data_IF_500019041463
#
_entry.id   IF_500019041463
#
_cell.length_a   1.000
_cell.length_b   1.000
_cell.length_c   1.000
_cell.angle_alpha   90.00
_cell.angle_beta   90.00
_cell.angle_gamma   90.00
#
_symmetry.space_group_name_H-M   'P 1'
#
loop_
_entity.id
_entity.type
_entity.pdbx_description
1 polymer ?
#
# COMPACT_ATOMS: atom_id res chain seq x y z
N UNK A 1 -5.54 -31.14 34.88
CA UNK A 1 -5.64 -32.14 34.55
C UNK A 1 -4.21 -32.11 33.28
N UNK A 2 -3.15 -33.39 33.46
CA UNK A 2 -2.07 -33.43 32.45
C UNK A 2 -2.72 -33.43 31.22
N UNK A 3 -1.91 -32.78 29.91
CA UNK A 3 -2.38 -32.74 28.69
C UNK A 3 -2.54 -34.47 28.13
N UNK A 4 -2.96 -34.73 27.99
CA UNK A 4 -3.61 -36.41 27.76
C UNK A 4 -3.63 -36.54 26.44
N UNK A 5 -2.80 -35.87 25.59
CA UNK A 5 -2.77 -36.42 23.97
C UNK A 5 -2.42 -35.24 23.13
N UNK A 6 -1.44 -35.05 23.46
CA UNK A 6 0.00 -34.54 22.51
C UNK A 6 -0.17 -35.32 20.66
N UNK A 7 -0.78 -34.58 20.03
CA UNK A 7 -0.89 -35.42 18.36
C UNK A 7 0.93 -36.22 18.58
N UNK A 8 1.33 -37.46 18.21
CA UNK A 8 2.84 -37.37 17.75
C UNK A 8 2.47 -37.41 16.42
N UNK A 9 3.53 -36.51 16.05
CA UNK A 9 4.38 -36.29 14.65
C UNK A 9 3.44 -34.98 14.12
N UNK A 10 4.44 -33.64 14.88
CA UNK A 10 5.05 -32.55 14.16
C UNK A 10 4.07 -31.91 12.88
N UNK A 11 3.00 -31.52 13.49
CA UNK A 11 2.67 -30.22 12.36
C UNK A 11 3.12 -28.93 13.20
N UNK A 12 4.46 -28.75 12.29
CA UNK A 12 4.63 -27.35 12.40
C UNK A 12 3.61 -26.42 12.69
N UNK A 13 3.71 -25.92 13.97
CA UNK A 13 2.86 -24.31 13.79
C UNK A 13 3.69 -22.90 13.53
N UNK A 14 3.04 -22.71 12.61
CA UNK A 14 3.42 -21.32 11.94
C UNK A 14 3.77 -20.27 12.94
N UNK A 15 4.66 -19.52 13.36
CA UNK A 15 4.30 -18.72 14.91
C UNK A 15 3.58 -17.90 14.22
N UNK A 16 2.83 -17.62 13.45
CA UNK A 16 1.65 -16.48 12.61
C UNK A 16 0.54 -16.71 13.22
N UNK A 17 0.51 -17.89 13.35
CA UNK A 17 -1.09 -18.63 13.89
C UNK A 17 -1.42 -18.73 15.42
N UNK A 18 -0.26 -18.42 16.29
CA UNK A 18 -0.34 -17.95 17.58
C UNK A 18 -0.91 -16.41 17.87
N UNK A 19 -1.71 -17.05 18.99
CA UNK A 19 -2.84 -15.69 19.36
C UNK A 19 -2.12 -14.63 19.62
N UNK A 20 -0.76 -14.49 19.98
CA UNK A 20 -0.21 -13.43 20.51
C UNK A 20 0.20 -12.84 19.18
N UNK A 21 0.60 -13.33 18.21
CA UNK A 21 1.37 -12.98 16.56
C UNK A 21 0.67 -12.01 16.06
N UNK A 22 -1.33 -12.80 16.54
CA UNK A 22 -2.17 -12.08 15.58
C UNK A 22 -2.52 -10.81 16.14
N UNK A 23 -1.38 -9.98 17.41
CA UNK A 23 -1.61 -8.67 17.37
C UNK A 23 -0.46 -7.51 16.74
N UNK A 24 -1.25 -6.77 16.50
CA UNK A 24 -0.35 -5.92 15.59
C UNK A 24 0.40 -5.11 16.47
N UNK A 25 0.94 -4.48 17.70
CA UNK A 25 1.88 -4.29 18.90
C UNK A 25 3.07 -5.26 18.89
N UNK A 26 2.81 -6.31 19.11
CA UNK A 26 3.62 -7.70 18.93
C UNK A 26 4.51 -7.71 18.02
N UNK A 27 4.34 -7.34 16.58
CA UNK A 27 5.30 -6.89 15.81
C UNK A 27 6.43 -6.09 15.89
N UNK A 28 5.95 -5.14 16.89
CA UNK A 28 7.31 -4.07 17.15
C UNK A 28 8.48 -4.89 18.20
N UNK A 29 7.39 -5.78 19.26
CA UNK A 29 8.08 -6.08 19.92
C UNK A 29 9.12 -6.97 19.87
N UNK A 30 8.46 -7.88 18.96
CA UNK A 30 8.99 -8.43 18.29
C UNK A 30 10.33 -8.34 17.18
N UNK A 31 10.27 -7.35 16.63
CA UNK A 31 11.12 -7.10 15.90
C UNK A 31 12.31 -6.19 16.39
N UNK A 32 11.88 -5.43 17.55
CA UNK A 32 13.07 -4.75 18.22
C UNK A 32 13.82 -5.51 18.97
N UNK A 33 13.10 -6.72 19.49
CA UNK A 33 14.07 -7.19 20.07
C UNK A 33 15.34 -8.46 19.72
N UNK A 34 16.16 -7.83 20.54
CA UNK A 34 17.78 -8.68 20.09
C UNK A 34 17.34 -9.85 20.38
N UNK A 35 17.15 -10.09 21.61
CA UNK A 35 16.60 -11.43 21.23
C UNK A 35 14.74 -12.06 22.01
N UNK A 36 14.26 -13.19 21.90
CA UNK A 36 12.83 -13.77 21.98
C UNK A 36 12.89 -14.66 21.96
N UNK A 37 12.23 -15.00 23.28
CA UNK A 37 12.02 -16.60 23.64
C UNK A 37 10.17 -16.75 23.74
N UNK A 38 9.83 -17.59 22.30
CA UNK A 38 8.73 -17.41 22.24
C UNK A 38 8.24 -18.96 23.26
N UNK A 39 7.17 -18.35 23.93
CA UNK A 39 6.37 -19.90 24.24
C UNK A 39 5.39 -19.97 23.85
N UNK A 40 5.08 -21.31 22.46
CA UNK A 40 4.03 -21.05 21.27
C UNK A 40 3.03 -22.48 21.80
N UNK A 41 2.04 -23.22 21.82
CA UNK A 41 1.27 -24.07 22.03
C UNK A 41 2.06 -25.41 21.91
N UNK A 42 2.73 -25.36 21.09
CA UNK A 42 3.56 -26.61 20.50
C UNK A 42 4.85 -26.84 21.08
N UNK A 43 5.62 -25.93 20.95
CA UNK A 43 7.16 -25.69 21.48
C UNK A 43 7.40 -24.59 22.08
N UNK A 44 9.01 -24.14 22.68
CA UNK A 44 9.38 -23.39 22.67
C UNK A 44 10.40 -22.74 21.43
N UNK A 45 10.74 -21.48 20.92
CA UNK A 45 11.55 -21.24 20.10
C UNK A 45 12.18 -20.06 20.98
N UNK A 46 13.82 -20.24 20.43
CA UNK A 46 14.38 -18.89 20.81
C UNK A 46 14.88 -18.28 19.59
N UNK A 47 14.27 -16.99 19.22
CA UNK A 47 14.53 -16.09 18.08
C UNK A 47 16.08 -14.95 18.49
N UNK A 48 16.89 -14.90 17.61
CA UNK A 48 17.90 -13.63 18.25
C UNK A 48 18.23 -13.40 16.50
N UNK A 49 19.47 -12.42 16.12
CA UNK A 49 19.92 -11.71 15.34
C UNK A 49 20.90 -12.41 13.96
N UNK A 50 21.19 -14.07 15.03
CA UNK A 50 21.66 -14.95 14.23
C UNK A 50 20.67 -16.18 13.63
N UNK A 51 19.31 -16.04 13.99
CA UNK A 51 18.71 -17.30 13.72
C UNK A 51 17.44 -17.26 14.58
N UNK A 52 16.50 -18.73 14.23
CA UNK A 52 15.50 -19.14 15.06
C UNK A 52 15.58 -20.33 15.49
N UNK A 53 15.58 -20.74 15.95
CA UNK A 53 16.02 -21.99 17.22
C UNK A 53 14.78 -22.91 17.65
N UNK A 54 14.23 -23.59 17.49
CA UNK A 54 12.97 -24.79 18.23
C UNK A 54 14.16 -25.58 18.97
N UNK A 55 13.26 -25.53 20.08
CA UNK A 55 13.46 -26.27 21.04
C UNK A 55 13.95 -27.80 20.99
N UNK A 56 13.49 -28.42 19.98
CA UNK A 56 13.17 -30.02 19.82
C UNK A 56 14.39 -29.83 18.26
N UNK A 57 15.04 -28.89 18.23
CA UNK A 57 16.02 -28.58 16.62
C UNK A 57 15.84 -29.30 15.44
N UNK A 58 14.64 -29.91 15.70
CA UNK A 58 13.92 -30.40 14.71
C UNK A 58 13.26 -29.25 13.73
N UNK A 59 14.56 -28.47 12.59
CA UNK A 59 13.81 -28.36 11.18
C UNK A 59 14.53 -28.92 10.27
N UNK A 60 13.26 -29.20 9.51
CA UNK A 60 13.92 -29.62 7.77
C UNK A 60 12.97 -28.86 7.33
N UNK A 61 13.05 -27.36 7.10
CA UNK A 61 12.55 -26.39 6.17
C UNK A 61 14.07 -25.42 5.72
N UNK A 62 14.10 -25.86 5.03
CA UNK A 62 14.95 -24.52 4.52
C UNK A 62 14.71 -23.26 4.98
N UNK A 63 15.44 -22.48 5.91
CA UNK A 63 15.07 -21.25 5.67
C UNK A 63 14.09 -20.59 4.83
N UNK A 64 13.08 -19.97 4.46
CA UNK A 64 12.41 -19.74 3.94
C UNK A 64 13.16 -18.24 4.37
N UNK A 65 13.64 -17.26 3.88
CA UNK A 65 14.55 -16.36 3.58
C UNK A 65 13.97 -15.01 4.11
N UNK A 66 12.45 -15.35 4.78
CA UNK A 66 11.58 -13.72 4.61
C UNK A 66 10.89 -13.51 5.92
N UNK A 67 11.07 -14.04 6.86
CA UNK A 67 10.61 -13.74 8.07
C UNK A 67 11.93 -13.73 9.79
N UNK A 68 13.15 -13.18 9.06
CA UNK A 68 14.36 -12.70 9.64
C UNK A 68 14.09 -11.66 10.13
N UNK A 69 13.98 -11.04 11.56
CA UNK A 69 14.19 -9.67 12.31
C UNK A 69 14.43 -8.66 11.44
N UNK A 70 14.02 -8.19 10.52
CA UNK A 70 14.55 -6.72 9.50
C UNK A 70 16.30 -6.78 8.73
N UNK A 71 16.96 -7.63 9.65
CA UNK A 71 18.54 -7.46 9.03
C UNK A 71 18.83 -9.11 9.44
N UNK A 72 18.61 -10.05 8.38
CA UNK A 72 19.56 -11.02 7.77
C UNK A 72 20.98 -9.56 7.11
N UNK A 73 21.95 -9.16 7.75
CA UNK A 73 23.01 -8.90 6.83
C UNK A 73 23.51 -9.80 5.73
N UNK A 74 22.56 -9.85 4.76
CA UNK A 74 23.34 -10.50 3.28
C UNK A 74 23.25 -8.87 2.31
N UNK A 75 24.52 -8.62 3.44
CA UNK A 75 25.65 -7.57 2.79
C UNK A 75 26.40 -8.21 2.39
N UNK A 76 26.69 -9.93 2.36
CA UNK A 76 27.54 -10.64 2.01
C UNK A 76 27.52 -11.30 0.86
N UNK A 77 26.25 -11.07 0.28
CA UNK A 77 26.30 -11.58 -1.26
C UNK A 77 25.29 -10.44 -2.04
N UNK A 78 26.40 -9.10 -2.66
CA UNK A 78 26.60 -8.37 -3.84
C UNK A 78 25.25 -8.37 -4.69
N UNK A 79 24.29 -8.56 -4.53
CA UNK A 79 23.12 -8.43 -5.46
C UNK A 79 21.83 -8.16 -5.78
N UNK A 80 21.24 -8.58 -4.03
CA UNK A 80 19.50 -7.94 -3.49
C UNK A 80 20.16 -6.40 -3.39
N UNK A 81 19.28 -5.60 -3.99
CA UNK A 81 18.72 -4.36 -3.82
C UNK A 81 18.43 -4.26 -2.71
N UNK A 82 17.90 -3.73 -1.09
CA UNK A 82 17.37 -3.47 0.02
C UNK A 82 15.59 -3.93 -0.82
N UNK A 83 15.24 -4.75 -0.88
CA UNK A 83 13.53 -4.76 -0.87
C UNK A 83 13.12 -3.96 -0.03
N UNK A 84 11.96 -3.35 -0.22
CA UNK A 84 11.64 -2.49 0.43
C UNK A 84 11.10 -2.91 1.56
N UNK A 85 11.90 -3.33 3.17
CA UNK A 85 11.65 -3.78 3.93
C UNK A 85 10.40 -2.89 4.83
N UNK A 86 10.56 -2.03 4.65
CA UNK A 86 9.19 -0.54 5.31
C UNK A 86 7.87 -1.31 4.37
N UNK A 87 7.26 -2.03 3.58
CA UNK A 87 6.78 -1.98 2.71
C UNK A 87 5.62 -3.29 3.34
N UNK A 88 7.00 -4.26 3.42
CA UNK A 88 6.61 -5.92 3.81
C UNK A 88 6.40 -5.77 5.44
N UNK A 89 7.04 -4.88 6.03
CA UNK A 89 6.41 -4.76 7.49
C UNK A 89 5.02 -3.99 7.87
N UNK A 90 4.48 -2.89 7.28
CA UNK A 90 3.86 -2.33 6.55
C UNK A 90 2.52 -3.71 6.08
N UNK A 91 2.98 -4.08 5.68
CA UNK A 91 1.88 -5.57 5.13
C UNK A 91 1.74 -6.35 6.55
N UNK A 92 2.55 -6.67 6.73
CA UNK A 92 2.51 -8.02 8.16
C UNK A 92 1.46 -7.11 9.11
N UNK A 93 2.45 -5.78 9.44
CA UNK A 93 1.27 -5.38 10.21
C UNK A 93 0.22 -4.99 10.33
N UNK A 94 -0.21 -4.60 9.04
CA UNK A 94 -1.63 -4.31 8.75
C UNK A 94 -2.85 -5.71 8.44
N UNK A 95 -2.21 -6.52 8.47
CA UNK A 95 -2.90 -7.88 8.63
C UNK A 95 -2.85 -8.34 10.03
N UNK A 96 -2.35 -7.58 11.23
CA UNK A 96 -3.02 -7.74 12.30
C UNK A 96 -3.95 -6.77 12.97
N UNK A 97 -4.29 -7.63 14.16
CA UNK A 97 -5.37 -7.28 14.98
C UNK A 97 -4.76 -6.02 15.53
N UNK A 98 -5.71 -4.48 15.71
CA UNK A 98 -5.19 -3.79 16.86
C UNK A 98 -6.12 -3.08 17.74
N UNK A 99 -6.23 -3.29 18.99
CA UNK A 99 -7.24 -2.97 19.87
C UNK A 99 -7.24 -1.42 19.93
N UNK A 100 -6.54 -0.77 19.64
CA UNK A 100 -6.90 0.86 19.68
C UNK A 100 -6.33 1.71 18.29
N UNK A 101 -7.46 1.43 17.60
CA UNK A 101 -7.03 2.28 15.87
C UNK A 101 -6.30 3.17 16.10
N UNK A 102 -6.45 4.43 17.11
CA UNK A 102 -5.82 6.13 17.04
C UNK A 102 -4.27 5.74 17.10
N UNK A 103 -3.78 4.49 17.74
CA UNK A 103 -2.61 4.17 17.81
C UNK A 103 -1.59 3.48 16.54
N UNK A 104 -2.58 3.41 15.66
CA UNK A 104 -1.92 2.87 14.43
C UNK A 104 -0.53 2.92 14.13
N UNK A 105 -0.19 4.16 13.74
CA UNK A 105 1.18 4.73 13.46
C UNK A 105 1.75 4.93 14.56
N UNK A 106 1.47 5.17 16.04
CA UNK A 106 2.60 4.91 17.20
C UNK A 106 2.55 3.67 17.20
N UNK A 107 2.04 2.80 16.97
CA UNK A 107 2.42 1.33 17.23
C UNK A 107 3.61 0.73 15.96
N UNK A 108 3.47 1.00 15.08
CA UNK A 108 4.35 0.82 14.21
C UNK A 108 5.70 2.00 13.90
N UNK A 109 5.55 3.45 14.91
CA UNK A 109 6.51 3.91 14.56
C UNK A 109 8.09 3.72 14.86
N UNK A 110 8.03 2.96 16.44
CA UNK A 110 9.46 1.75 16.33
C UNK A 110 10.54 1.28 15.15
N UNK A 111 9.33 0.61 14.59
CA UNK A 111 10.05 -0.05 13.61
C UNK A 111 9.98 0.93 12.14
N UNK A 112 9.38 2.08 12.03
CA UNK A 112 9.95 3.41 10.96
C UNK A 112 10.91 3.96 11.67
N UNK A 113 11.32 4.28 13.07
CA UNK A 113 12.42 4.47 13.67
C UNK A 113 13.59 4.18 12.95
N UNK A 114 13.58 2.98 13.22
CA UNK A 114 14.55 1.97 13.16
C UNK A 114 14.74 1.72 10.96
N UNK A 115 13.81 1.54 10.29
CA UNK A 115 13.88 1.24 9.08
C UNK A 115 14.96 2.68 8.62
N UNK A 116 13.94 4.06 9.01
CA UNK A 116 14.89 5.23 9.47
C UNK A 116 16.73 5.48 9.13
N UNK A 117 17.00 5.24 10.33
CA UNK A 117 18.10 4.87 10.93
C UNK A 117 19.08 4.02 9.84
N UNK A 118 18.16 2.74 9.53
CA UNK A 118 19.03 1.83 8.67
C UNK A 118 19.45 2.39 7.18
N UNK A 119 18.20 2.96 6.74
CA UNK A 119 18.28 3.70 5.42
C UNK A 119 19.42 4.86 5.72
N UNK A 120 20.22 5.42 6.57
CA UNK A 120 20.63 6.69 7.15
C UNK A 120 19.87 7.68 6.56
N UNK A 121 18.41 7.73 6.39
CA UNK A 121 18.10 9.27 6.48
C UNK A 121 17.98 10.56 6.93
N UNK A 122 17.94 11.27 6.69
CA UNK A 122 17.89 12.46 7.60
C UNK A 122 17.07 13.61 7.73
N UNK A 123 16.08 12.96 6.94
CA UNK A 123 14.83 13.98 6.97
C UNK A 123 14.90 14.71 6.22
N UNK A 124 16.17 15.23 5.06
CA UNK A 124 16.25 16.14 4.18
C UNK A 124 15.06 15.73 3.17
N UNK A 125 14.71 16.99 2.79
CA UNK A 125 13.60 17.17 1.43
C UNK A 125 13.96 16.12 0.60
N UNK A 126 12.57 15.30 0.55
CA UNK A 126 12.51 14.02 -0.05
C UNK A 126 12.24 12.76 0.64
N UNK A 127 12.91 12.74 1.61
CA UNK A 127 13.50 11.83 2.41
C UNK A 127 11.81 11.39 3.27
N UNK A 128 11.31 12.79 3.71
CA UNK A 128 10.03 12.59 4.55
C UNK A 128 8.84 11.09 4.87
N UNK A 129 8.97 10.90 6.54
CA UNK A 129 7.84 9.84 6.68
C UNK A 129 6.78 10.92 6.73
N UNK A 130 5.82 10.40 6.11
CA UNK A 130 4.69 11.25 5.67
C UNK A 130 3.52 9.92 6.46
N UNK A 131 2.79 9.43 7.50
CA UNK A 131 1.93 8.70 7.62
C UNK A 131 1.78 7.75 7.71
N UNK A 132 3.26 7.09 8.08
CA UNK A 132 3.03 5.51 7.07
C UNK A 132 3.90 5.54 5.64
N UNK A 133 4.02 6.56 5.22
CA UNK A 133 4.85 6.42 3.55
C UNK A 133 5.97 7.12 3.75
N UNK A 134 6.93 7.07 2.79
CA UNK A 134 8.26 8.12 2.07
C UNK A 134 8.33 8.94 1.27
N UNK A 135 8.33 9.57 1.17
CA UNK A 135 8.03 10.79 0.41
C UNK A 135 8.68 10.61 -0.91
N UNK A 136 9.98 9.97 -0.83
CA UNK A 136 10.68 9.54 -2.29
C UNK A 136 9.91 8.49 -2.83
N UNK A 137 8.86 7.09 -2.42
CA UNK A 137 8.02 6.37 -2.58
C UNK A 137 6.49 6.82 -3.23
N UNK A 138 6.35 8.06 -2.67
CA UNK A 138 5.08 8.28 -2.36
C UNK A 138 4.46 8.36 -3.86
N UNK A 139 4.81 8.85 -4.35
CA UNK A 139 3.80 8.63 -5.88
C UNK A 139 3.48 7.10 -6.36
N UNK A 140 4.37 5.96 -5.72
CA UNK A 140 3.59 4.76 -5.85
C UNK A 140 3.63 4.21 -4.69
N UNK A 141 3.91 4.45 -3.83
CA UNK A 141 3.05 4.00 -2.52
C UNK A 141 1.56 4.05 -2.42
N UNK A 142 1.47 5.39 -3.07
CA UNK A 142 -0.29 5.76 -2.75
C UNK A 142 -1.07 4.75 -3.93
N UNK A 143 -0.53 3.86 -4.80
CA UNK A 143 -1.39 2.77 -5.03
C UNK A 143 -1.27 1.60 -4.07
N UNK A 144 -1.13 1.93 -2.92
CA UNK A 144 -1.39 0.57 -2.08
C UNK A 144 -3.13 -0.30 -2.05
N UNK A 145 -3.26 -1.56 -2.22
CA UNK A 145 -4.62 -2.02 -2.55
C UNK A 145 -4.47 -2.78 -0.77
N UNK A 146 -6.02 -3.44 -1.34
CA UNK A 146 -6.81 -3.52 -0.17
C UNK A 146 -7.04 -5.37 -0.79
N UNK A 147 -6.43 -6.16 0.65
CA UNK A 147 -6.63 -7.21 0.10
C UNK A 147 -7.53 -7.89 -0.21
N UNK A 148 -8.44 -8.42 -1.28
CA UNK A 148 -9.64 -8.97 -1.37
C UNK A 148 -9.65 -10.75 -1.47
N UNK A 149 -10.14 -10.65 0.50
CA UNK A 149 -10.50 -12.28 0.70
C UNK A 149 -10.92 -12.16 2.07
N UNK A 150 -12.55 -11.68 2.46
CA UNK A 150 -13.21 -12.46 2.88
C UNK A 150 -13.38 -11.94 5.04
N UNK A 151 -11.88 -10.96 4.86
CA UNK A 151 -11.22 -10.27 6.13
C UNK A 151 -12.66 -9.36 6.43
N UNK A 152 -12.75 -9.11 7.91
CA UNK A 152 -14.04 -7.62 7.72
C UNK A 152 -13.01 -6.07 7.74
N UNK A 153 -12.96 -5.57 6.60
CA UNK A 153 -12.58 -4.69 6.71
C UNK A 153 -13.35 -3.63 7.33
N UNK A 154 -13.01 -2.46 8.46
CA UNK A 154 -13.46 -1.64 8.70
C UNK A 154 -12.94 -0.16 8.81
N UNK A 155 -13.56 0.82 8.45
CA UNK A 155 -13.18 2.27 8.93
C UNK A 155 -12.72 2.18 10.35
N UNK A 156 -11.51 2.97 10.50
CA UNK A 156 -11.50 3.79 12.10
C UNK A 156 -13.17 4.44 12.54
N UNK A 157 -13.27 4.42 13.56
CA UNK A 157 -14.21 4.90 14.58
C UNK A 157 -13.53 6.75 14.33
N UNK A 158 -12.84 7.23 14.79
CA UNK A 158 -11.87 8.04 14.45
C UNK A 158 -11.06 8.45 13.56
N UNK A 159 -10.85 9.62 13.39
CA UNK A 159 -9.54 10.23 12.15
C UNK A 159 -8.46 9.13 12.91
N UNK A 160 -7.68 8.46 12.59
CA UNK A 160 -6.10 7.56 12.29
C UNK A 160 -5.12 8.30 11.44
N UNK A 161 -5.89 8.67 10.22
CA UNK A 161 -4.75 9.33 8.69
C UNK A 161 -5.28 9.84 7.98
N UNK A 162 -4.73 10.49 7.14
CA UNK A 162 -5.39 11.13 5.70
C UNK A 162 -5.43 10.17 5.10
N UNK A 163 -6.42 10.29 3.54
CA UNK A 163 -6.86 9.29 3.39
C UNK A 163 -5.92 8.63 2.04
N UNK A 164 -5.24 8.86 2.07
CA UNK A 164 -3.75 8.66 0.61
C UNK A 164 -3.47 7.73 1.93
N UNK A 165 -3.04 7.83 2.84
CA UNK A 165 -2.76 6.56 3.86
C UNK A 165 -2.92 5.23 4.17
N UNK A 166 -2.47 4.11 4.07
CA UNK A 166 -2.50 3.16 4.69
C UNK A 166 -3.22 2.95 5.62
N UNK A 167 -3.06 3.69 6.57
CA UNK A 167 -3.46 4.34 8.28
C UNK A 167 -4.60 4.56 8.14
N UNK A 168 -5.26 4.85 6.79
CA UNK A 168 -6.80 5.44 7.24
C UNK A 168 -7.83 4.11 7.29
N UNK A 169 -7.39 3.26 6.80
CA UNK A 169 -8.21 1.80 6.76
C UNK A 169 -7.89 0.76 7.80
N UNK A 170 -8.60 0.00 8.12
CA UNK A 170 -8.74 -1.07 9.01
C UNK A 170 -8.79 -2.57 8.27
N UNK A 171 -7.47 -3.20 8.02
CA UNK A 171 -7.57 -4.63 7.49
C UNK A 171 -5.92 -4.70 6.67
N UNK A 172 -5.84 -6.03 6.03
CA UNK A 172 -4.48 -6.49 5.36
C UNK A 172 -4.57 -5.43 3.96
N UNK A 173 -3.49 -5.06 4.07
CA UNK A 173 -3.22 -3.94 2.62
C UNK A 173 -2.37 -4.49 1.51
N UNK A 174 -2.07 -4.10 0.48
CA UNK A 174 -0.87 -4.60 -0.39
C UNK A 174 0.00 -3.47 -1.06
N UNK A 175 0.96 -4.02 -1.35
CA UNK A 175 1.91 -2.74 -2.28
C UNK A 175 2.62 -3.35 -3.88
N UNK A 176 2.56 -3.04 -4.19
CA UNK A 176 2.59 -3.93 -5.92
C UNK A 176 4.03 -4.63 -6.17
N UNK A 177 5.26 -3.81 -5.33
CA UNK A 177 6.42 -4.80 -5.28
C UNK A 177 6.37 -5.72 -4.43
N UNK A 178 5.89 -6.16 -3.48
CA UNK A 178 5.17 -7.20 -2.79
C UNK A 178 5.10 -8.22 -3.77
N UNK A 179 4.56 -7.98 -4.65
CA UNK A 179 3.92 -8.97 -5.98
C UNK A 179 5.03 -9.53 -6.57
N UNK A 180 6.31 -8.49 -7.08
CA UNK A 180 7.52 -8.59 -7.99
C UNK A 180 8.23 -8.56 -7.52
N UNK A 181 9.64 -9.24 -8.02
CA UNK A 181 10.76 -8.68 -7.16
C UNK A 181 11.68 -7.83 -7.70
N UNK A 182 10.87 -7.10 -8.33
CA UNK A 182 12.15 -5.42 -8.75
C UNK A 182 10.83 -4.38 -9.26
N UNK A 183 11.32 -3.26 -8.59
CA UNK A 183 10.81 -2.35 -8.90
C UNK A 183 11.24 -2.02 -10.38
N UNK A 184 10.30 -2.45 -11.58
CA UNK A 184 10.79 -1.90 -13.17
C UNK A 184 11.83 -0.60 -13.29
N UNK A 185 12.68 -1.13 -13.87
CA UNK A 185 13.59 0.28 -14.43
C UNK A 185 12.71 1.26 -15.02
N UNK A 186 11.66 1.20 -15.90
CA UNK A 186 11.11 1.53 -16.78
C UNK A 186 9.53 1.85 -16.10
N UNK A 187 9.41 2.40 -15.28
CA UNK A 187 8.47 3.15 -14.76
C UNK A 187 8.30 4.39 -15.14
N UNK A 188 7.33 4.96 -15.80
CA UNK A 188 6.83 6.25 -16.33
C UNK A 188 5.94 6.85 -15.10
N UNK A 189 6.36 7.99 -14.37
CA UNK A 189 5.06 8.41 -14.27
C UNK A 189 4.51 9.41 -14.98
N UNK A 190 2.81 9.20 -14.62
CA UNK A 190 2.07 10.39 -15.69
C UNK A 190 1.28 11.41 -14.80
N UNK A 191 2.16 11.61 -13.15
CA UNK A 191 1.80 12.27 -12.39
C UNK A 191 2.95 13.01 -11.88
N UNK A 192 3.04 14.50 -11.13
CA UNK A 192 3.86 15.28 -10.87
C UNK A 192 3.39 15.37 -9.02
N UNK A 193 4.65 14.89 -8.43
CA UNK A 193 4.56 14.90 -6.87
C UNK A 193 5.06 16.86 -6.53
N UNK A 194 4.30 17.72 -6.39
CA UNK A 194 4.41 19.20 -6.10
C UNK A 194 4.81 19.10 -4.79
N UNK A 195 4.07 18.48 -3.42
CA UNK A 195 4.32 18.82 -2.31
C UNK A 195 3.19 17.51 -1.66
N UNK A 196 3.40 17.23 -0.10
CA UNK A 196 2.98 16.51 0.71
C UNK A 196 3.60 16.84 2.27
N UNK A 197 2.13 17.26 2.88
CA UNK A 197 3.20 17.03 4.28
C UNK A 197 1.92 16.46 5.40
N UNK A 198 2.27 16.08 6.74
CA UNK A 198 1.62 15.78 7.78
C UNK A 198 1.77 16.69 8.79
N UNK A 199 0.73 16.93 9.96
CA UNK A 199 0.36 17.44 10.81
C UNK A 199 0.45 16.93 11.77
N UNK A 200 1.50 16.46 13.02
CA UNK A 200 1.63 15.45 13.80
C UNK A 200 1.12 15.96 15.54
N UNK A 201 0.45 15.13 16.07
CA UNK A 201 0.19 14.86 16.92
C UNK A 201 0.94 15.96 18.19
N UNK A 202 2.27 15.18 17.99
CA UNK A 202 3.45 15.41 18.85
C UNK A 202 4.69 15.62 17.89
N UNK A 203 5.84 16.86 17.93
CA UNK A 203 6.66 17.00 17.70
C UNK A 203 7.83 15.94 18.01
N UNK A 204 7.98 15.20 19.23
CA UNK A 204 8.52 14.35 20.14
C UNK A 204 8.39 12.76 19.95
N UNK A 205 6.83 12.72 18.65
CA UNK A 205 7.25 11.60 17.69
C UNK A 205 6.96 11.57 16.28
N UNK A 206 7.86 12.09 15.79
CA UNK A 206 7.82 12.52 14.34
C UNK A 206 7.49 10.62 13.34
N UNK A 207 7.35 9.45 14.48
CA UNK A 207 6.87 8.26 13.28
C UNK A 207 5.56 7.92 13.30
N UNK A 208 4.59 8.87 14.69
CA UNK A 208 3.47 8.86 15.27
C UNK A 208 2.51 9.24 14.84
N UNK A 209 1.30 9.42 15.87
CA UNK A 209 -0.05 9.97 15.50
C UNK A 209 0.22 11.09 14.64
N UNK A 210 -0.79 11.01 13.58
CA UNK A 210 -1.04 12.38 12.73
C UNK A 210 -2.38 13.19 13.40
N UNK A 211 -2.46 14.24 13.16
CA UNK A 211 -3.81 15.87 12.62
C UNK A 211 -5.01 15.33 11.81
N UNK A 212 -3.31 16.11 10.52
CA UNK A 212 -3.93 16.13 9.54
C UNK A 212 -2.61 15.97 8.43
N UNK A 213 -2.64 15.95 7.13
CA UNK A 213 -2.21 15.47 6.18
C UNK A 213 -2.46 15.46 4.99
N UNK A 214 -1.82 16.55 3.75
CA UNK A 214 -2.14 16.18 2.51
C UNK A 214 -0.95 15.90 1.22
N UNK A 215 -1.54 15.74 0.12
CA UNK A 215 -0.59 15.13 -0.94
C UNK A 215 -1.09 16.06 -2.27
N UNK A 216 -0.40 16.80 -2.53
CA UNK A 216 -0.13 18.02 -3.93
C UNK A 216 0.14 16.72 -4.77
N UNK A 217 -0.69 16.61 -5.87
CA UNK A 217 -0.12 16.19 -6.88
C UNK A 217 -0.33 17.18 -8.28
N UNK A 218 0.31 17.19 -9.46
CA UNK A 218 -0.33 17.82 -10.66
C UNK A 218 -0.29 16.37 -11.57
N UNK A 219 -1.47 16.15 -12.03
CA UNK A 219 -2.07 15.59 -13.07
C UNK A 219 -3.15 15.41 -14.12
N UNK A 220 -3.48 14.72 -14.83
CA UNK A 220 -4.82 14.81 -15.56
C UNK A 220 -5.69 14.58 -14.93
N UNK A 221 -7.26 14.31 -14.66
CA UNK A 221 -8.51 14.00 -13.97
C UNK A 221 -9.46 13.39 -15.73
N UNK A 222 -9.61 11.90 -15.13
CA UNK A 222 -10.35 11.85 -15.99
C UNK A 222 -11.43 10.93 -15.29
N UNK A 223 -13.13 11.19 -15.91
CA UNK A 223 -14.09 10.71 -15.87
C UNK A 223 -14.81 9.40 -16.57
N UNK A 224 -14.79 8.61 -15.78
CA UNK A 224 -15.58 7.29 -16.00
C UNK A 224 -16.83 7.95 -17.32
N UNK A 225 -17.11 6.87 -17.98
CA UNK A 225 -18.06 6.52 -19.00
C UNK A 225 -19.05 5.35 -18.93
N UNK A 226 -18.51 4.82 -18.13
CA UNK A 226 -19.58 3.32 -17.55
C UNK A 226 -19.00 2.28 -16.48
N UNK A 227 -19.73 1.82 -16.12
CA UNK A 227 -19.37 1.02 -14.86
C UNK A 227 -20.14 -0.46 -14.99
N UNK A 228 -19.17 -1.83 -14.83
CA UNK A 228 -19.60 -3.16 -14.27
C UNK A 228 -20.41 -3.64 -13.57
N UNK A 229 -20.83 -4.52 -13.61
CA UNK A 229 -21.47 -4.79 -12.45
C UNK A 229 -20.80 -4.98 -10.53
N UNK A 230 -18.85 -5.40 -11.04
CA UNK A 230 -18.51 -5.53 -10.30
C UNK A 230 -17.96 -4.89 -10.10
N UNK A 231 -18.08 -3.48 -10.46
CA UNK A 231 -17.28 -1.83 -9.88
C UNK A 231 -16.37 -1.86 -10.74
N UNK A 232 -15.92 -2.33 -11.73
CA UNK A 232 -14.96 -1.83 -12.75
C UNK A 232 -15.13 -0.46 -13.31
N UNK A 233 -14.47 0.22 -13.78
CA UNK A 233 -15.12 1.49 -14.66
C UNK A 233 -14.36 1.69 -15.54
N UNK A 234 -15.28 2.10 -17.06
CA UNK A 234 -15.08 2.31 -18.36
C UNK A 234 -14.41 3.94 -18.85
N UNK A 235 -13.32 4.20 -19.12
CA UNK A 235 -13.25 5.19 -19.57
C UNK A 235 -12.76 5.61 -21.38
N UNK A 236 -13.34 6.83 -21.75
CA UNK A 236 -13.62 6.81 -23.36
C UNK A 236 -12.08 7.98 -23.56
N UNK A 237 -11.68 7.42 -24.41
CA UNK A 237 -10.26 8.03 -25.07
C UNK A 237 -10.46 8.20 -26.69
N UNK A 238 -10.89 9.55 -27.22
CA UNK A 238 -10.49 9.56 -28.51
C UNK A 238 -12.32 8.76 -28.96
N UNK A 239 -11.95 8.05 -30.06
CA UNK A 239 -12.73 6.71 -30.72
C UNK A 239 -13.02 5.83 -29.97
N UNK A 240 -12.12 5.22 -28.77
CA UNK A 240 -11.83 4.24 -27.97
C UNK A 240 -12.38 4.31 -26.70
N UNK A 241 -12.71 3.21 -25.99
CA UNK A 241 -12.70 3.29 -24.83
C UNK A 241 -11.10 1.54 -23.83
N UNK A 242 -11.14 2.26 -22.88
CA UNK A 242 -10.42 0.92 -21.93
C UNK A 242 -10.69 0.96 -20.36
N UNK A 243 -10.94 -0.17 -20.03
CA UNK A 243 -11.25 -0.79 -18.36
C UNK A 243 -10.60 -0.48 -17.69
N UNK A 244 -10.92 -0.15 -16.15
CA UNK A 244 -9.85 0.01 -14.97
C UNK A 244 -10.36 -1.41 -14.08
N UNK A 245 -10.21 -2.10 -13.41
CA UNK A 245 -9.96 -3.17 -12.80
C UNK A 245 -9.94 -2.30 -11.54
N UNK A 246 -10.43 -2.35 -11.04
CA UNK A 246 -11.05 -1.40 -9.67
C UNK A 246 -10.59 -1.76 -8.18
N UNK A 247 -10.05 -1.86 -7.49
CA UNK A 247 -9.98 -1.97 -5.67
C UNK A 247 -10.36 -0.61 -5.03
N UNK A 248 -11.64 -0.41 -4.22
CA UNK A 248 -12.20 0.11 -4.02
C UNK A 248 -11.98 0.15 -1.99
N UNK A 249 -11.86 1.51 -1.76
CA UNK A 249 -11.66 1.18 -0.01
C UNK A 249 -13.04 0.96 0.73
N UNK A 250 -13.31 0.75 1.86
CA UNK A 250 -14.58 0.51 2.43
C UNK A 250 -14.72 1.90 2.56
N UNK A 251 -16.45 1.41 3.32
CA UNK A 251 -17.43 2.80 2.88
C UNK A 251 -17.75 3.95 4.28
N UNK A 252 -16.61 4.21 4.69
CA UNK A 252 -15.99 5.88 5.51
C UNK A 252 -15.39 6.58 4.84
N UNK A 253 -14.12 5.79 3.84
CA UNK A 253 -13.47 6.85 3.11
C UNK A 253 -13.67 6.42 1.37
N UNK A 254 -14.46 5.06 1.18
CA UNK A 254 -14.91 4.77 0.06
C UNK A 254 -16.28 5.66 -0.53
N UNK A 255 -16.51 5.34 -1.92
CA UNK A 255 -18.12 5.24 -2.21
C UNK A 255 -18.62 5.83 -1.63
N UNK A 256 -19.79 6.63 -0.61
CA UNK A 256 -20.42 6.65 -0.39
C UNK A 256 -21.53 5.54 -0.34
N UNK A 257 -23.02 5.52 0.12
CA UNK A 257 -23.80 4.72 -0.01
C UNK A 257 -24.39 4.93 -1.67
N UNK A 258 -23.81 5.97 -1.93
CA UNK A 258 -24.12 6.36 -3.50
C UNK A 258 -23.70 5.31 -4.23
N UNK A 259 -24.82 4.78 -5.28
CA UNK A 259 -24.40 4.13 -6.43
C UNK A 259 -23.04 4.04 -7.17
N UNK A 260 -22.23 3.60 -7.45
CA UNK A 260 -21.21 3.91 -8.82
C UNK A 260 -21.81 4.42 -10.24
N UNK A 261 -23.76 4.18 -10.40
CA UNK A 261 -24.15 4.82 -10.95
C UNK A 261 -24.10 6.04 -11.14
N UNK A 262 -24.14 6.97 -9.79
CA UNK A 262 -24.28 8.19 -9.61
C UNK A 262 -23.43 9.11 -10.00
N UNK A 263 -21.85 8.30 -10.31
CA UNK A 263 -20.88 9.60 -10.69
C UNK A 263 -20.80 9.53 -12.27
N UNK A 264 -22.09 8.62 -12.63
CA UNK A 264 -21.38 8.62 -13.64
C UNK A 264 -22.78 9.75 -14.83
N UNK A 265 -23.75 9.87 -13.92
CA UNK A 265 -25.02 10.74 -14.24
C UNK A 265 -24.31 12.12 -13.51
N UNK A 266 -23.10 12.51 -13.28
CA UNK A 266 -22.09 13.63 -12.48
C UNK A 266 -23.12 13.84 -11.37
N UNK A 267 -23.90 13.43 -10.80
CA UNK A 267 -24.31 13.32 -9.26
C UNK A 267 -23.54 13.79 -8.25
N UNK A 268 -22.61 13.59 -8.65
CA UNK A 268 -21.07 12.91 -7.48
C UNK A 268 -20.10 13.21 -8.23
N UNK A 269 -18.77 13.89 -7.87
CA UNK A 269 -17.23 14.26 -8.38
C UNK A 269 -16.50 12.93 -8.10
N UNK A 270 -16.52 11.82 -9.09
CA UNK A 270 -15.91 10.64 -8.94
C UNK A 270 -14.63 11.35 -10.04
N UNK A 271 -13.31 11.09 -9.57
CA UNK A 271 -12.55 11.55 -10.52
C UNK A 271 -10.89 10.36 -10.52
N UNK A 272 -10.59 10.25 -11.65
CA UNK A 272 -9.29 8.78 -11.96
C UNK A 272 -8.30 9.71 -11.90
N UNK A 273 -7.36 9.31 -11.60
CA UNK A 273 -6.14 10.15 -12.01
C UNK A 273 -4.92 8.97 -11.96
N UNK A 274 -4.42 8.94 -13.51
CA UNK A 274 -3.25 7.98 -14.04
C UNK A 274 -1.67 8.30 -13.11
N UNK A 275 -1.37 7.79 -12.28
CA UNK A 275 0.11 8.28 -11.95
C UNK A 275 1.21 7.41 -12.81
N UNK A 276 1.25 6.19 -12.77
CA UNK A 276 2.61 5.38 -13.33
C UNK A 276 1.80 4.39 -14.70
N UNK A 277 2.56 4.17 -15.33
CA UNK A 277 2.86 3.39 -16.36
C UNK A 277 4.18 2.11 -16.29
N UNK A 278 3.84 0.87 -16.28
CA UNK A 278 4.75 0.07 -16.37
C UNK A 278 5.17 -0.34 -17.97
N UNK A 279 6.63 -0.28 -18.57
CA UNK A 279 6.77 -0.68 -19.53
C UNK A 279 7.80 -2.06 -19.09
N UNK A 280 7.32 -2.97 -19.68
CA UNK A 280 7.90 -4.55 -20.06
C UNK A 280 8.93 -5.21 -17.99
N UNK A 281 8.64 -6.63 -18.43
CA UNK A 281 8.89 -7.41 -19.02
C UNK A 281 8.25 -8.98 -18.42
N UNK A 282 7.60 -9.31 -19.95
CA UNK A 282 7.12 -11.06 -20.21
C UNK A 282 8.78 -11.45 -19.79
N UNK A 283 8.44 -12.16 -18.37
CA UNK A 283 9.76 -12.71 -17.85
C UNK A 283 9.60 -14.10 -17.99
N UNK A 284 10.63 -14.86 -18.99
CA UNK A 284 10.50 -16.09 -19.64
C UNK A 284 9.97 -17.04 -18.83
N UNK A 285 9.33 -16.97 -17.48
CA UNK A 285 9.06 -17.75 -15.99
C UNK A 285 7.37 -17.21 -15.92
N UNK A 286 7.15 -16.40 -16.63
CA UNK A 286 5.56 -15.78 -16.55
C UNK A 286 4.24 -16.69 -17.65
N UNK A 287 3.99 -17.71 -16.58
CA UNK A 287 2.79 -17.87 -17.80
C UNK A 287 2.00 -17.36 -18.80
N UNK A 288 2.19 -17.23 -20.12
CA UNK A 288 1.15 -17.29 -20.53
C UNK A 288 -0.43 -16.49 -20.42
N UNK A 289 -0.94 -16.73 -19.23
CA UNK A 289 -1.88 -16.58 -18.79
C UNK A 289 -2.70 -15.41 -17.46
N UNK A 290 -1.83 -14.85 -17.12
CA UNK A 290 -1.45 -13.76 -16.66
C UNK A 290 -1.20 -12.46 -16.78
N UNK A 291 -1.91 -11.88 -17.07
CA UNK A 291 -1.84 -10.37 -17.52
C UNK A 291 -0.89 -9.15 -16.88
N UNK A 292 -0.33 -8.95 -17.33
CA UNK A 292 0.49 -7.75 -17.00
C UNK A 292 -0.15 -6.65 -16.84
N UNK A 293 0.03 -5.57 -15.65
CA UNK A 293 -0.33 -4.26 -15.41
C UNK A 293 0.65 -2.93 -16.10
N UNK A 294 -0.32 -2.45 -17.09
CA UNK A 294 -0.20 -1.79 -17.97
C UNK A 294 -0.08 -0.26 -16.96
N UNK A 295 -1.26 0.32 -16.47
CA UNK A 295 -0.95 1.55 -15.37
C UNK A 295 -1.64 1.14 -14.53
N UNK A 296 -1.18 2.34 -13.50
CA UNK A 296 -2.27 2.44 -12.14
C UNK A 296 -2.86 3.83 -12.12
N UNK A 297 -3.68 3.75 -11.06
CA UNK A 297 -4.68 4.79 -10.95
C UNK A 297 -5.37 5.15 -9.57
N UNK A 298 -5.58 6.57 -9.40
CA UNK A 298 -5.83 6.91 -7.89
C UNK A 298 -7.24 6.74 -8.53
N UNK A 299 -8.37 6.99 -7.84
CA UNK A 299 -9.68 7.10 -7.96
C UNK A 299 -9.83 7.63 -6.49
N UNK A 300 -10.74 8.92 -6.79
CA UNK A 300 -10.58 10.04 -6.22
C UNK A 300 -12.18 10.69 -6.05
N UNK A 301 -12.83 10.80 -4.75
CA UNK A 301 -14.10 11.90 -4.57
C UNK A 301 -13.95 12.71 -4.32
N UNK A 302 -14.28 13.79 -4.36
CA UNK A 302 -14.49 15.60 -4.26
C UNK A 302 -14.49 15.45 -2.51
N UNK A 303 -13.90 16.46 -1.52
CA UNK A 303 -13.90 16.46 -0.50
C UNK A 303 -14.47 18.06 0.10
N UNK A 304 -15.66 18.19 0.95
CA UNK A 304 -16.15 19.19 1.25
C UNK A 304 -15.85 20.26 2.53
N UNK A 305 -14.51 19.37 2.86
CA UNK A 305 -14.08 19.71 3.98
C UNK A 305 -13.15 21.14 4.23
N UNK A 306 -14.20 21.63 4.83
CA UNK A 306 -13.57 23.33 4.79
C UNK A 306 -12.71 23.88 5.78
N UNK A 307 -12.08 24.84 5.55
CA UNK A 307 -11.70 25.91 6.34
C UNK A 307 -10.13 25.58 6.80
N UNK A 308 -9.00 25.93 5.94
CA UNK A 308 -7.64 26.79 6.30
C UNK A 308 -6.30 26.34 5.65
N UNK A 309 -6.26 24.90 4.49
CA UNK A 309 -5.33 24.45 3.90
C UNK A 309 -4.59 24.69 2.42
N UNK A 310 -6.06 25.50 2.06
CA UNK A 310 -6.08 25.54 0.58
C UNK A 310 -6.71 26.78 -0.06
N UNK A 311 -5.93 27.34 -0.41
CA UNK A 311 -6.42 28.96 -1.19
C UNK A 311 -7.48 28.47 -2.07
N UNK A 312 -8.79 28.01 -1.82
CA UNK A 312 -9.62 28.16 -3.27
C UNK A 312 -9.71 26.55 -3.70
N UNK A 313 -8.46 25.78 -3.78
CA UNK A 313 -8.10 24.75 -4.70
C UNK A 313 -9.12 23.19 -4.01
N UNK A 314 -9.96 22.63 -5.01
CA UNK A 314 -10.89 21.73 -4.49
C UNK A 314 -9.87 20.49 -3.92
N UNK A 315 -9.96 19.88 -2.65
CA UNK A 315 -9.93 18.70 -1.91
C UNK A 315 -10.27 17.73 -2.19
N UNK A 316 -9.84 16.45 -2.63
CA UNK A 316 -9.72 15.15 -2.52
C UNK A 316 -9.84 14.09 -1.64
N UNK A 317 -10.74 12.98 -1.23
CA UNK A 317 -10.43 11.87 -0.71
C UNK A 317 -9.87 10.97 -1.57
N UNK A 318 -8.72 9.68 -1.84
CA UNK A 318 -8.80 8.68 -2.08
C UNK A 318 -9.52 7.52 -1.58
N UNK A 319 -10.24 6.97 -2.23
CA UNK A 319 -11.45 6.18 -2.25
C UNK A 319 -11.16 4.72 -2.73
N UNK A 320 -10.00 4.63 -3.76
CA UNK A 320 -9.63 3.66 -4.20
C UNK A 320 -8.84 3.42 -5.35
N UNK A 321 -8.04 2.75 -5.84
CA UNK A 321 -7.32 2.71 -7.36
C UNK A 321 -7.88 1.53 -7.84
N UNK A 322 -7.24 1.79 -9.19
CA UNK A 322 -7.98 1.27 -10.66
C UNK A 322 -6.47 0.66 -11.45
N UNK A 323 -6.45 -0.61 -11.79
CA UNK A 323 -5.27 -0.67 -12.80
C UNK A 323 -5.92 -1.60 -13.89
N UNK A 324 -5.20 -1.06 -15.14
CA UNK A 324 -5.36 -1.41 -16.35
C UNK A 324 -4.50 -2.46 -16.83
N UNK A 325 -4.63 -3.65 -17.50
CA UNK A 325 -3.77 -4.85 -18.13
C UNK A 325 -3.84 -5.02 -19.71
N UNK A 326 -2.78 -5.40 -19.75
CA UNK A 326 -2.37 -5.31 -21.09
C UNK A 326 -2.34 -6.06 -22.10
N UNK A 327 -3.30 -7.68 -21.66
CA UNK A 327 -4.02 -8.17 -22.67
C UNK A 327 -5.12 -7.67 -22.90
N UNK A 328 -5.60 -6.59 -22.68
CA UNK A 328 -6.78 -6.11 -23.12
C UNK A 328 -6.46 -5.06 -24.39
N UNK A 329 -5.03 -5.60 -24.85
CA UNK A 329 -4.67 -4.81 -26.33
C UNK A 329 -4.86 -5.22 -27.11
N UNK A 330 -5.85 -6.44 -27.00
CA UNK A 330 -6.60 -7.19 -28.54
C UNK A 330 -7.38 -6.55 -29.21
N UNK A 331 -7.14 -4.95 -30.43
CA UNK A 331 -8.48 -4.65 -30.67
C UNK A 331 -7.64 -2.79 -31.38
N UNK A 332 -8.87 -2.55 -31.65
CA UNK A 332 -9.57 -0.78 -31.46
C UNK A 332 -8.91 -0.10 -30.45
N UNK A 333 -9.04 -0.50 -28.98
CA UNK A 333 -9.13 -0.15 -28.04
C UNK A 333 -7.51 -0.13 -27.65
N UNK A 334 -6.39 -0.71 -28.31
CA UNK A 334 -4.82 -0.02 -28.28
C UNK A 334 -4.60 1.03 -28.24
N UNK A 335 -5.52 1.96 -28.63
CA UNK A 335 -4.92 3.20 -28.66
C UNK A 335 -5.75 4.19 -27.59
N UNK A 336 -6.56 3.83 -26.79
CA UNK A 336 -7.38 4.58 -25.83
C UNK A 336 -5.96 4.78 -25.17
N UNK A 337 -5.20 3.85 -24.26
CA UNK A 337 -4.40 3.74 -23.40
C UNK A 337 -3.50 4.59 -23.69
N UNK A 338 -2.39 4.32 -24.76
CA UNK A 338 -1.23 4.94 -25.33
C UNK A 338 -1.86 6.34 -26.02
N UNK A 339 -3.28 7.07 -26.13
CA UNK A 339 -3.60 8.14 -26.14
C UNK A 339 -3.75 8.70 -25.01
N UNK A 340 -4.30 8.43 -24.02
CA UNK A 340 -4.15 9.39 -22.95
C UNK A 340 -2.39 8.77 -21.95
N UNK A 341 -2.52 8.30 -22.02
CA UNK A 341 -0.39 8.16 -21.78
C UNK A 341 0.61 9.28 -22.72
N UNK A 342 0.19 9.24 -23.72
CA UNK A 342 0.40 10.43 -24.73
C UNK A 342 0.30 12.03 -24.59
N UNK A 343 -0.89 12.15 -24.09
CA UNK A 343 -1.83 13.61 -23.16
C UNK A 343 -0.93 13.92 -21.56
N UNK A 344 -1.22 13.06 -21.21
CA UNK A 344 -0.49 13.19 -19.79
C UNK A 344 0.76 13.52 -19.62
N UNK A 345 1.45 12.89 -20.96
CA UNK A 345 3.37 13.72 -21.21
C UNK A 345 2.99 14.59 -21.87
N UNK A 346 2.17 15.05 -22.85
CA UNK A 346 2.12 16.56 -23.72
C UNK A 346 1.88 17.63 -22.42
N UNK A 347 0.83 16.83 -21.65
CA UNK A 347 -0.07 18.23 -20.29
C UNK A 347 1.41 18.53 -19.94
N UNK A 348 2.71 17.67 -19.58
CA UNK A 348 3.13 17.44 -18.33
C UNK A 348 4.48 18.65 -19.33
N UNK A 349 4.66 18.16 -20.24
CA UNK A 349 5.65 18.99 -21.51
C UNK A 349 5.27 20.81 -21.17
N UNK A 350 4.04 20.89 -21.58
CA UNK A 350 3.22 21.87 -21.65
C UNK A 350 3.04 23.00 -20.27
N UNK A 351 2.95 22.30 -19.35
CA UNK A 351 2.32 22.92 -17.88
C UNK A 351 0.84 23.09 -17.78
N UNK A 352 0.34 22.10 -18.73
CA UNK A 352 -1.10 22.22 -18.43
C UNK A 352 -1.67 20.69 -17.93
N UNK A 353 -1.10 20.65 -16.69
CA UNK A 353 -1.41 19.60 -15.80
C UNK A 353 -2.16 20.18 -14.76
N UNK A 354 -3.52 19.37 -13.93
CA UNK A 354 -4.24 20.07 -13.53
C UNK A 354 -3.94 19.71 -11.85
N UNK A 355 -3.68 20.75 -10.54
CA UNK A 355 -3.48 20.37 -9.56
C UNK A 355 -4.53 19.77 -8.64
N UNK A 356 -4.02 18.94 -8.25
CA UNK A 356 -4.88 17.87 -7.28
C UNK A 356 -4.68 17.43 -5.84
N UNK A 357 -5.17 17.89 -5.07
CA UNK A 357 -5.39 17.92 -3.32
C UNK A 357 -5.89 16.74 -3.08
N UNK A 358 -5.05 15.87 -2.12
CA UNK A 358 -6.34 14.60 -1.53
C UNK A 358 -5.07 14.71 0.16
N UNK A 359 -6.37 14.96 0.64
CA UNK A 359 -6.37 14.99 2.33
C UNK A 359 -6.86 13.65 2.76
#
# INVERSE_FOLDING_TARGET
MPLSRVNPWSSIIELEEEPLSKRAWVLQERYLATRTLHIASTQMYFECRSGFYPQNRHMRHKDSQEDFKIHRRDTAQGNAKPTDAWKDIVRRYANRSLTVESDKLTAIGGLAARVFLERGLTNSPGEEYLAGLWRKDLLWDLVWQTWTGDLKRSTPTSYTAPSWSWASINGPIAFLESQSIHRPSDIQSLALMKGAKVDLESSESPFGRVTSGWVHLSGIKIYPCDVEEDGDLWFREGDGRFRLHTDMDPSRFGLPEVHLADYMDKKSELVVVPLTLHYELVGADYKDEDPAPGAYFLILISSTSGGGLTDGLLCFRRVGVGTSYMEELRGNDNNARRRLQNRCMEAMVQGTLEDIIIV
#
